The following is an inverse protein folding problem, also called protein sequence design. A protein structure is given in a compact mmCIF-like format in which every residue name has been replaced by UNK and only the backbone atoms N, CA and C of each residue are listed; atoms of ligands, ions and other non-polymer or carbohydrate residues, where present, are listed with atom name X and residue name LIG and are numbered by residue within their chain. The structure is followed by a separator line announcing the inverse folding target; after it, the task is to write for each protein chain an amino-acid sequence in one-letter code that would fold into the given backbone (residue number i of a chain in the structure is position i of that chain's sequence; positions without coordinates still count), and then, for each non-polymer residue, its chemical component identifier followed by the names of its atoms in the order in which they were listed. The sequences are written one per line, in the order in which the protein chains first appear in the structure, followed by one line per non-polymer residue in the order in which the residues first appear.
data_IF_136588146984
#
_entry.id   IF_136588146984
#
_cell.length_a   1.000
_cell.length_b   1.000
_cell.length_c   1.000
_cell.angle_alpha   90.00
_cell.angle_beta   90.00
_cell.angle_gamma   90.00
#
_symmetry.space_group_name_H-M   'P 1'
#
loop_
_entity.id
_entity.type
_entity.pdbx_description
1 polymer ?
#
# COMPACT_ATOMS: atom_id res chain seq x y z
N UNK A 1 -19.62 3.68 4.12
CA UNK A 1 -20.15 3.96 2.81
C UNK A 1 -21.37 5.46 2.68
N UNK A 2 -22.51 4.42 3.16
CA UNK A 2 -23.39 5.22 4.05
C UNK A 2 -23.01 6.96 4.06
N UNK A 3 -22.64 7.11 5.26
CA UNK A 3 -22.40 8.12 5.73
C UNK A 3 -21.48 9.01 4.36
N UNK A 4 -20.60 8.65 3.55
CA UNK A 4 -19.80 9.39 2.61
C UNK A 4 -21.22 9.73 1.57
N UNK A 5 -21.76 9.22 1.16
CA UNK A 5 -22.97 8.99 0.45
C UNK A 5 -23.82 10.45 0.96
N UNK A 6 -24.26 10.55 2.38
CA UNK A 6 -25.21 11.34 2.55
C UNK A 6 -24.00 12.92 3.02
N UNK A 7 -22.75 12.53 3.15
CA UNK A 7 -21.86 13.87 3.78
C UNK A 7 -22.20 14.51 1.89
N UNK A 8 -21.75 13.74 1.06
CA UNK A 8 -21.66 14.97 -0.40
C UNK A 8 -23.05 15.09 -1.06
N UNK A 9 -23.99 14.69 -0.86
CA UNK A 9 -25.35 14.62 -0.80
C UNK A 9 -25.40 16.51 -1.28
N UNK A 10 -25.28 17.30 -0.12
CA UNK A 10 -26.06 18.05 -0.61
C UNK A 10 -24.66 19.10 -1.19
N UNK A 11 -23.25 18.50 -1.44
CA UNK A 11 -22.18 19.39 -2.61
C UNK A 11 -22.80 18.81 -3.69
N UNK A 12 -23.73 17.51 -4.19
CA UNK A 12 -24.41 17.30 -5.79
C UNK A 12 -25.43 18.66 -5.78
N UNK A 13 -25.65 18.42 -5.00
CA UNK A 13 -27.35 19.11 -5.22
C UNK A 13 -26.67 20.98 -6.06
N UNK A 14 -25.91 21.37 -4.91
CA UNK A 14 -25.43 22.52 -5.42
C UNK A 14 -24.33 22.60 -6.33
N UNK A 15 -24.13 21.86 -6.76
CA UNK A 15 -22.63 21.63 -8.22
C UNK A 15 -23.82 21.20 -9.44
N UNK A 16 -24.70 20.71 -9.05
CA UNK A 16 -26.14 20.39 -10.11
C UNK A 16 -25.40 19.34 -11.07
N UNK A 17 -24.19 18.46 -10.62
CA UNK A 17 -23.70 17.15 -10.87
C UNK A 17 -23.19 16.52 -10.27
N UNK A 18 -23.10 14.82 -10.93
CA UNK A 18 -23.24 14.02 -9.37
C UNK A 18 -21.45 14.19 -9.74
N UNK A 19 -21.27 13.54 -8.21
CA UNK A 19 -20.06 13.60 -7.63
C UNK A 19 -19.48 12.08 -7.23
N UNK A 20 -18.88 11.19 -8.01
CA UNK A 20 -18.45 9.78 -8.19
C UNK A 20 -17.59 9.62 -6.33
N UNK A 21 -18.08 8.51 -6.21
CA UNK A 21 -17.19 8.23 -4.98
C UNK A 21 -16.39 7.21 -4.70
N UNK A 22 -15.32 6.77 -5.38
CA UNK A 22 -14.26 5.64 -5.00
C UNK A 22 -13.81 4.85 -3.68
N UNK A 23 -14.01 3.80 -3.62
CA UNK A 23 -13.37 3.16 -2.14
C UNK A 23 -12.20 2.65 -2.26
N UNK A 24 -11.56 2.84 -1.67
CA UNK A 24 -9.88 2.70 -1.59
C UNK A 24 -9.47 2.03 -0.81
N UNK A 25 -8.52 0.69 -0.48
CA UNK A 25 -8.36 0.12 0.76
C UNK A 25 -9.19 -0.98 1.62
N UNK A 26 -8.98 -1.78 1.79
CA UNK A 26 -9.66 -3.35 2.53
C UNK A 26 -10.69 -3.75 1.05
N UNK A 27 -10.29 -3.33 -0.44
CA UNK A 27 -10.85 -3.77 -1.17
C UNK A 27 -10.39 -4.86 -1.78
N UNK A 28 -10.58 -6.78 -1.41
CA UNK A 28 -9.70 -7.63 -2.17
C UNK A 28 -10.13 -8.26 -2.97
N UNK A 29 -11.11 -8.31 -3.87
CA UNK A 29 -11.74 -8.87 -4.63
C UNK A 29 -12.90 -8.37 -5.58
N UNK A 30 -13.35 -8.94 -6.64
CA UNK A 30 -14.68 -8.57 -7.37
C UNK A 30 -15.81 -8.71 -6.74
N UNK A 31 -15.77 -9.27 -5.45
CA UNK A 31 -17.70 -9.35 -5.05
C UNK A 31 -17.32 -8.34 -3.85
N UNK A 32 -16.29 -7.96 -3.30
CA UNK A 32 -16.09 -6.50 -2.71
C UNK A 32 -16.22 -5.57 -3.49
N UNK A 33 -15.76 -5.07 -4.43
CA UNK A 33 -16.39 -4.29 -5.36
C UNK A 33 -17.37 -3.96 -6.06
N UNK A 34 -18.29 -5.10 -6.01
CA UNK A 34 -19.79 -5.48 -6.43
C UNK A 34 -20.71 -5.10 -5.15
N UNK A 35 -20.40 -5.33 -3.98
CA UNK A 35 -20.94 -4.96 -2.49
C UNK A 35 -20.81 -2.99 -2.58
N UNK A 36 -19.73 -2.57 -2.88
CA UNK A 36 -19.44 -1.45 -2.68
C UNK A 36 -20.14 -0.06 -3.76
N UNK A 37 -20.33 -1.16 -5.16
CA UNK A 37 -20.92 -0.60 -5.87
C UNK A 37 -22.63 -0.53 -5.72
N UNK A 38 -23.08 -1.57 -5.26
CA UNK A 38 -24.70 -1.87 -5.06
C UNK A 38 -24.87 -0.61 -3.83
N UNK A 39 -24.14 -0.27 -2.90
CA UNK A 39 -23.65 0.62 -1.82
C UNK A 39 -23.97 2.12 -2.68
N UNK A 40 -23.56 2.32 -3.53
CA UNK A 40 -23.16 3.32 -4.27
C UNK A 40 -22.14 3.89 -4.91
N UNK A 41 -20.72 3.51 -4.67
CA UNK A 41 -19.86 3.45 -5.05
C UNK A 41 -19.90 3.46 -6.69
N UNK A 42 -19.04 4.44 -6.92
CA UNK A 42 -18.48 4.71 -8.62
C UNK A 42 -17.78 3.34 -9.11
N UNK A 43 -16.97 3.37 -8.09
CA UNK A 43 -15.56 2.20 -8.13
C UNK A 43 -14.82 2.10 -6.92
N UNK A 44 -14.08 0.70 -7.52
CA UNK A 44 -12.95 0.64 -6.35
C UNK A 44 -11.70 0.64 -6.70
N UNK A 45 -10.84 0.76 -5.79
CA UNK A 45 -9.03 0.93 -6.12
C UNK A 45 -8.64 -0.19 -5.40
N UNK A 46 -7.94 -0.95 -6.16
CA UNK A 46 -7.10 -2.29 -5.92
C UNK A 46 -5.31 -1.89 -5.77
N UNK A 47 -4.83 -2.62 -5.03
CA UNK A 47 -3.31 -2.54 -5.05
C UNK A 47 -2.77 -4.02 -4.97
N UNK A 48 -2.93 -3.54 -3.61
CA UNK A 48 -2.28 -5.53 -2.89
C UNK A 48 -2.89 -6.80 -3.61
N UNK A 49 -3.86 -6.78 -4.24
CA UNK A 49 -4.73 -7.90 -4.99
C UNK A 49 -3.77 -7.81 -6.30
N UNK A 50 -3.23 -7.30 -6.95
CA UNK A 50 -2.53 -6.38 -8.27
C UNK A 50 -1.26 -6.90 -8.11
N UNK A 51 -0.89 -6.76 -6.91
CA UNK A 51 0.88 -7.36 -6.82
C UNK A 51 0.96 -8.60 -7.01
N UNK A 52 -0.05 -9.86 -6.52
CA UNK A 52 -0.25 -10.78 -6.63
C UNK A 52 -0.80 -11.35 -7.64
N UNK A 53 -0.57 -11.42 -9.09
CA UNK A 53 -1.03 -11.43 -10.39
C UNK A 53 -0.09 -11.30 -11.45
N UNK A 54 0.21 -12.45 -12.13
CA UNK A 54 1.11 -13.26 -13.11
C UNK A 54 1.66 -11.76 -13.71
N UNK A 55 0.93 -10.78 -14.18
CA UNK A 55 1.28 -9.66 -14.75
C UNK A 55 2.13 -8.73 -14.34
N UNK A 56 1.83 -8.56 -13.06
CA UNK A 56 2.73 -7.65 -11.55
C UNK A 56 3.84 -7.98 -12.20
N UNK A 57 5.06 -6.72 -12.29
CA UNK A 57 6.24 -6.90 -12.68
C UNK A 57 7.36 -6.84 -11.07
N UNK A 58 6.33 -6.99 -10.37
CA UNK A 58 7.52 -7.28 -9.20
C UNK A 58 7.69 -8.86 -8.72
N UNK A 59 9.38 -8.63 -8.28
CA UNK A 59 10.02 -10.02 -8.04
C UNK A 59 8.98 -11.39 -7.66
N UNK A 60 9.25 -12.53 -8.12
CA UNK A 60 8.60 -13.61 -7.73
C UNK A 60 8.65 -13.81 -6.06
N UNK A 61 10.19 -13.36 -5.42
CA UNK A 61 10.14 -13.35 -4.04
C UNK A 61 9.07 -12.02 -3.41
N UNK A 62 8.58 -11.16 -3.68
CA UNK A 62 7.70 -10.53 -2.98
C UNK A 62 6.35 -11.15 -3.39
N UNK A 63 6.01 -11.57 -4.79
CA UNK A 63 4.84 -12.12 -4.29
C UNK A 63 4.38 -13.54 -3.43
N UNK A 64 5.36 -14.33 -3.42
CA UNK A 64 5.27 -15.30 -2.71
C UNK A 64 6.16 -15.08 -1.38
N UNK A 65 6.39 -13.60 -0.56
CA UNK A 65 6.43 -12.98 0.65
C UNK A 65 4.99 -12.82 1.00
N UNK A 66 4.32 -11.81 0.27
CA UNK A 66 2.47 -11.57 0.00
C UNK A 66 1.81 -12.50 0.16
N UNK A 67 1.89 -13.65 0.10
CA UNK A 67 1.05 -14.83 -0.43
C UNK A 67 1.35 -15.33 0.73
N UNK A 68 2.32 -15.41 1.61
CA UNK A 68 2.85 -16.40 2.87
C UNK A 68 2.28 -15.36 4.01
N UNK A 69 1.81 -14.46 3.59
CA UNK A 69 2.22 -13.10 4.99
C UNK A 69 0.66 -13.46 5.54
N UNK A 70 0.86 -13.39 6.99
CA UNK A 70 -0.29 -13.28 7.70
C UNK A 70 -0.62 -11.88 8.18
N UNK A 71 -1.90 -11.79 8.90
CA UNK A 71 -2.17 -10.22 9.49
C UNK A 71 -1.30 -9.64 10.34
N UNK A 72 -0.57 -10.57 11.09
CA UNK A 72 0.02 -10.19 11.98
C UNK A 72 1.77 -9.94 11.14
N UNK A 73 1.90 -10.19 10.34
CA UNK A 73 3.27 -9.70 9.54
C UNK A 73 2.84 -8.72 8.88
N UNK A 74 2.07 -7.66 8.62
CA UNK A 74 1.38 -6.64 8.50
C UNK A 74 2.07 -5.23 9.20
N UNK A 75 2.42 -4.43 8.92
CA UNK A 75 2.70 -3.41 10.24
C UNK A 75 2.36 -2.13 9.43
N UNK A 76 2.14 -0.94 10.74
CA UNK A 76 2.11 0.56 10.37
C UNK A 76 3.84 1.06 10.00
N UNK A 77 4.15 1.61 9.07
CA UNK A 77 5.56 2.13 8.61
C UNK A 77 5.71 3.54 8.68
N UNK A 78 7.20 4.13 9.17
CA UNK A 78 6.55 5.18 9.43
C UNK A 78 7.19 5.58 7.80
N UNK A 79 6.71 6.59 7.51
CA UNK A 79 7.40 6.78 5.94
C UNK A 79 8.17 8.37 5.88
N UNK A 80 9.27 8.25 5.44
CA UNK A 80 10.29 9.52 5.22
C UNK A 80 9.52 10.64 4.41
N UNK A 81 8.51 10.32 3.44
CA UNK A 81 7.91 11.55 3.14
C UNK A 81 6.39 12.15 3.54
N UNK A 82 6.42 11.54 5.27
CA UNK A 82 5.39 12.27 5.58
C UNK A 82 4.16 11.34 6.19
N UNK A 83 3.80 10.75 4.92
CA UNK A 83 2.29 9.98 5.11
C UNK A 83 2.42 8.22 5.69
N UNK A 84 1.71 7.86 6.95
CA UNK A 84 2.18 6.28 7.17
C UNK A 84 1.71 5.62 6.19
N UNK A 85 2.34 4.48 6.17
CA UNK A 85 1.70 3.26 4.69
C UNK A 85 2.00 1.63 5.87
N UNK A 86 1.16 1.19 4.94
CA UNK A 86 1.27 -0.39 5.73
C UNK A 86 2.46 -1.23 4.65
N UNK A 87 3.26 -2.11 5.75
CA UNK A 87 3.93 -2.71 4.57
C UNK A 87 4.45 -4.26 5.12
N UNK A 88 5.03 -5.38 4.71
CA UNK A 88 5.36 -6.86 5.58
C UNK A 88 6.31 -5.62 6.70
N UNK A 89 6.09 -7.17 7.37
CA UNK A 89 7.47 -6.69 8.48
C UNK A 89 8.78 -7.49 8.10
N UNK A 90 9.70 -6.90 7.23
CA UNK A 90 10.88 -7.16 6.92
C UNK A 90 11.65 -7.02 7.76
N UNK A 91 12.76 -7.87 7.26
CA UNK A 91 13.74 -7.14 8.33
C UNK A 91 14.76 -5.31 8.19
N UNK A 92 14.57 -5.16 6.96
CA UNK A 92 14.42 -3.21 6.98
C UNK A 92 13.50 -2.73 8.17
N UNK A 93 12.28 -3.30 7.87
CA UNK A 93 11.40 -2.58 8.83
C UNK A 93 11.44 -2.69 10.47
N UNK A 94 11.85 -3.99 11.02
CA UNK A 94 12.39 -3.97 12.18
C UNK A 94 13.11 -3.57 12.78
N UNK A 95 14.51 -3.71 11.67
CA UNK A 95 15.75 -2.40 11.90
C UNK A 95 15.16 -1.12 12.50
N UNK A 96 14.20 -0.43 11.38
CA UNK A 96 13.60 0.74 12.01
C UNK A 96 13.32 1.06 13.10
N UNK A 97 12.25 -0.47 13.10
CA UNK A 97 11.16 -0.51 14.89
C UNK A 97 12.65 -0.33 15.92
N UNK A 98 13.04 -0.89 15.50
CA UNK A 98 14.71 -1.06 16.64
C UNK A 98 15.38 -0.36 17.11
N UNK A 99 15.38 0.84 15.60
CA UNK A 99 16.16 2.38 15.91
C UNK A 99 17.72 1.74 15.70
N UNK A 100 18.09 0.49 15.08
CA UNK A 100 19.37 -0.39 14.86
C UNK A 100 19.45 -0.37 12.78
N UNK A 101 18.44 0.71 12.00
CA UNK A 101 18.64 1.18 11.08
C UNK A 101 19.87 2.37 10.50
N UNK A 102 21.07 2.17 9.91
CA UNK A 102 21.74 2.89 9.77
C UNK A 102 21.02 4.17 8.78
N UNK A 103 21.38 5.58 8.84
CA UNK A 103 21.21 6.12 7.53
C UNK A 103 21.28 6.02 6.20
N UNK A 104 20.19 6.73 5.55
CA UNK A 104 21.13 6.57 4.36
C UNK A 104 22.43 6.99 3.76
N UNK A 105 23.26 6.42 3.25
CA UNK A 105 24.66 6.50 3.01
C UNK A 105 24.95 7.95 1.94
N UNK A 106 23.85 8.15 1.08
CA UNK A 106 23.74 8.93 0.06
C UNK A 106 22.46 9.28 -0.15
N UNK A 107 22.06 10.40 -0.47
CA UNK A 107 20.67 10.98 -0.45
C UNK A 107 20.99 11.77 -2.22
N UNK A 108 19.93 11.65 -3.28
CA UNK A 108 19.91 12.27 -4.48
C UNK A 108 18.91 13.09 -4.26
N UNK A 109 18.55 13.72 -3.55
CA UNK A 109 17.22 14.45 -2.86
C UNK A 109 15.90 14.62 -3.85
N UNK A 110 15.65 13.08 -4.17
CA UNK A 110 14.67 12.36 -5.60
C UNK A 110 13.01 13.20 -5.12
N UNK A 111 12.77 13.13 -3.91
CA UNK A 111 11.96 13.28 -2.88
C UNK A 111 11.57 15.02 -2.40
N UNK A 112 11.28 16.03 -2.79
CA UNK A 112 11.05 17.37 -1.90
C UNK A 112 10.47 17.34 -0.59
N UNK A 113 9.59 16.43 -0.04
CA UNK A 113 9.34 16.26 1.36
C UNK A 113 10.44 15.27 1.97
N UNK A 114 11.29 14.79 1.74
CA UNK A 114 11.96 14.21 2.66
C UNK A 114 13.19 14.39 2.54
N UNK A 115 13.51 14.38 4.14
CA UNK A 115 15.02 14.91 4.51
C UNK A 115 15.97 13.89 4.64
N UNK A 116 16.88 13.58 3.95
CA UNK A 116 17.21 12.29 3.68
C UNK A 116 18.47 12.29 5.00
N UNK A 117 18.90 13.50 5.55
CA UNK A 117 19.56 13.69 6.97
C UNK A 117 18.73 13.22 8.28
N UNK A 118 17.95 12.96 7.75
CA UNK A 118 16.88 12.55 9.93
C UNK A 118 16.24 11.49 8.83
N UNK A 119 16.05 11.09 7.91
CA UNK A 119 15.13 9.39 7.11
C UNK A 119 15.64 8.90 8.07
N UNK A 120 14.64 7.82 8.24
CA UNK A 120 15.23 6.56 9.25
C UNK A 120 15.72 5.53 7.85
N UNK A 121 15.14 5.42 6.80
CA UNK A 121 15.95 5.10 5.38
C UNK A 121 15.71 5.27 4.62
N UNK A 122 16.76 4.96 2.69
CA UNK A 122 15.53 5.91 1.77
C UNK A 122 14.95 4.94 1.22
N UNK A 123 13.47 5.81 1.27
CA UNK A 123 12.21 5.10 0.88
C UNK A 123 12.65 4.66 -0.66
N UNK A 124 13.12 5.26 -1.89
CA UNK A 124 13.22 5.41 -3.10
C UNK A 124 14.06 3.56 -3.29
N UNK A 125 15.53 3.38 -2.75
CA UNK A 125 16.26 2.16 -2.35
C UNK A 125 15.45 1.28 -2.17
N UNK A 126 14.70 1.26 -0.82
CA UNK A 126 13.73 0.07 -0.37
C UNK A 126 12.79 -0.49 -0.90
N UNK A 127 12.03 0.96 -2.12
CA UNK A 127 10.89 0.35 -2.61
C UNK A 127 11.86 -0.76 -3.87
N UNK A 128 12.84 0.12 -4.26
CA UNK A 128 13.45 -0.84 -5.58
C UNK A 128 14.16 -2.12 -5.27
N UNK A 129 14.41 -2.12 -3.83
CA UNK A 129 15.17 -3.64 -3.23
C UNK A 129 13.73 -4.43 -3.44
N UNK A 130 12.32 -3.99 -3.00
CA UNK A 130 11.62 -4.84 -2.52
C UNK A 130 10.94 -5.34 -3.86
N UNK A 131 11.24 -4.30 -5.17
CA UNK A 131 10.45 -4.54 -6.46
C UNK A 131 11.51 -5.54 -6.81
N UNK A 132 12.97 -5.88 -6.67
CA UNK A 132 14.00 -6.84 -7.48
C UNK A 132 13.68 -8.14 -6.09
N UNK A 133 13.04 -7.79 -5.29
CA UNK A 133 13.05 -9.24 -3.83
C UNK A 133 13.45 -8.74 -3.01
N UNK A 134 14.74 -8.36 -2.89
CA UNK A 134 15.52 -8.19 -1.67
C UNK A 134 14.77 -7.91 -0.45
N UNK A 135 14.65 -9.29 0.08
CA UNK A 135 14.31 -9.18 1.51
C UNK A 135 14.70 -8.58 2.65
N UNK A 136 15.83 -8.30 2.77
CA UNK A 136 16.59 -7.44 3.76
C UNK A 136 16.35 -6.31 4.05
N UNK A 137 16.36 -5.81 2.83
CA UNK A 137 16.87 -3.91 2.64
C UNK A 137 15.06 -3.55 1.90
N UNK A 138 14.02 -4.37 1.39
CA UNK A 138 13.21 -4.11 0.84
C UNK A 138 11.94 -3.42 1.62
N UNK A 139 11.25 -2.26 1.46
CA UNK A 139 9.93 -2.07 1.47
C UNK A 139 8.80 -2.54 1.22
N UNK A 140 8.34 -3.84 1.07
CA UNK A 140 6.98 -4.55 0.59
C UNK A 140 5.79 -3.69 1.32
N UNK A 141 5.52 -2.62 0.51
CA UNK A 141 3.81 -2.25 0.75
C UNK A 141 3.42 -3.40 0.32
N UNK A 142 1.84 -3.07 1.40
CA UNK A 142 0.72 -3.93 0.62
C UNK A 142 -0.53 -3.67 1.93
N UNK A 143 -1.54 -3.66 1.43
CA UNK A 143 -2.98 -3.18 2.25
C UNK A 143 -3.22 -3.62 3.43
N UNK A 144 -3.89 -3.42 4.52
CA UNK A 144 -3.92 -4.39 5.73
C UNK A 144 -4.79 -5.49 5.51
N UNK A 145 -5.77 -5.77 4.62
CA UNK A 145 -6.13 -7.46 4.05
C UNK A 145 -5.18 -7.96 3.25
N UNK A 146 -3.66 -7.45 3.15
CA UNK A 146 -2.73 -8.20 2.35
C UNK A 146 -2.53 -10.09 3.12
N UNK A 147 -2.73 -9.92 4.24
CA UNK A 147 -2.54 -11.22 4.73
C UNK A 147 -4.23 -12.20 4.16
N UNK A 148 -4.83 -11.74 4.00
CA UNK A 148 -5.81 -12.49 2.98
C UNK A 148 -6.15 -12.99 1.19
N UNK A 149 -4.82 -12.53 0.75
CA UNK A 149 -4.29 -12.42 -0.63
C UNK A 149 -3.35 -13.78 -0.10
N UNK A 150 -3.93 -14.62 -1.02
CA UNK A 150 -2.94 -16.18 -0.57
C UNK A 150 -2.96 -16.76 -1.73
N UNK A 151 -3.20 -16.85 -3.28
CA UNK A 151 -3.43 -17.09 -4.57
C UNK A 151 -2.86 -16.13 -5.40
N UNK A 152 -2.21 -16.21 -6.09
CA UNK A 152 -1.45 -15.91 -7.38
C UNK A 152 -2.58 -15.57 -8.48
N UNK A 153 -2.74 -14.80 -9.01
CA UNK A 153 -4.06 -14.85 -10.14
C UNK A 153 -3.94 -13.96 -11.65
N UNK A 154 -4.54 -13.98 -12.20
CA UNK A 154 -4.50 -13.14 -13.57
C UNK A 154 -5.32 -11.80 -13.19
N UNK A 155 -4.87 -10.40 -13.79
CA UNK A 155 -5.85 -9.55 -14.19
C UNK A 155 -6.87 -9.83 -15.06
#
# INVERSE_FOLDING_TARGET
MREVLTTIAPFRDKAGRDIPVFVAGGVKNGADMARYMKEGAAGAQFATRFIATAECDASVGYKQRLLAAKADDITLVKSPVGMPGRALRSPLIRRVEDGTQPPPERCVKCIVTCDGKNAPYCISKALIAARNGDWENGLFFCGAAGGEVNTLSTV
#
